data_IF_411789522687
#
_entry.id   IF_411789522687
#
_cell.length_a   1.000
_cell.length_b   1.000
_cell.length_c   1.000
_cell.angle_alpha   90.00
_cell.angle_beta   90.00
_cell.angle_gamma   90.00
#
_symmetry.space_group_name_H-M   'P 1'
#
loop_
_entity.id
_entity.type
_entity.pdbx_description
1 polymer ?
#
# COMPACT_ATOMS: atom_id res chain seq x y z
N UNK A 1 -16.23 16.32 -6.28
CA UNK A 1 -16.39 15.96 -5.09
C UNK A 1 -15.33 15.90 -4.09
N UNK A 2 -15.24 16.82 -3.16
CA UNK A 2 -13.88 16.97 -2.36
C UNK A 2 -14.35 16.33 -0.62
N UNK A 3 -12.54 15.34 -0.86
CA UNK A 3 -12.31 14.67 1.00
C UNK A 3 -11.68 15.29 1.25
N UNK A 4 -11.48 15.06 2.42
CA UNK A 4 -10.13 15.66 3.37
C UNK A 4 -9.72 14.36 3.80
N UNK A 5 -8.55 13.61 3.43
CA UNK A 5 -7.74 12.87 3.89
C UNK A 5 -6.47 13.11 4.84
N UNK A 6 -6.93 13.22 5.89
CA UNK A 6 -5.68 13.65 6.88
C UNK A 6 -5.48 14.65 6.73
N UNK A 7 -6.23 15.45 7.06
CA UNK A 7 -5.92 17.04 6.82
C UNK A 7 -5.65 17.65 5.41
N UNK A 8 -5.41 16.60 4.72
CA UNK A 8 -4.85 17.16 3.17
C UNK A 8 -6.34 16.63 2.10
N UNK A 9 -6.92 18.17 1.27
CA UNK A 9 -7.59 18.14 0.81
C UNK A 9 -7.51 16.96 -0.80
N UNK A 10 -8.48 16.50 -0.76
CA UNK A 10 -8.28 15.41 -2.09
C UNK A 10 -9.61 15.69 -3.23
N UNK A 11 -9.35 16.65 -4.59
CA UNK A 11 -10.51 16.94 -5.32
C UNK A 11 -10.21 16.01 -6.21
N UNK A 12 -11.72 14.99 -6.36
CA UNK A 12 -12.11 14.03 -6.89
C UNK A 12 -12.13 14.93 -8.27
N UNK A 13 -11.56 14.09 -9.52
CA UNK A 13 -11.97 14.29 -10.64
C UNK A 13 -11.18 15.28 -11.03
N UNK A 14 -10.69 16.26 -10.61
CA UNK A 14 -9.69 17.44 -11.02
C UNK A 14 -8.10 16.68 -11.69
N UNK A 15 -7.92 15.65 -11.45
CA UNK A 15 -6.65 15.32 -12.33
C UNK A 15 -6.93 13.72 -11.62
N UNK A 16 -5.74 12.67 -12.69
CA UNK A 16 -5.33 11.52 -12.03
C UNK A 16 -4.59 11.25 -10.84
N UNK A 17 -4.90 10.71 -9.89
CA UNK A 17 -4.13 10.70 -8.74
C UNK A 17 -3.38 8.99 -8.64
N UNK A 18 -2.22 8.72 -8.50
CA UNK A 18 -1.47 7.60 -8.26
C UNK A 18 -1.87 6.79 -6.95
N UNK A 19 -1.58 5.50 -6.89
CA UNK A 19 -1.97 5.13 -5.88
C UNK A 19 -0.69 4.22 -5.34
N UNK A 20 0.30 3.96 -4.64
CA UNK A 20 1.04 3.07 -4.82
C UNK A 20 0.88 2.27 -3.59
N UNK A 21 0.74 0.42 -4.11
CA UNK A 21 0.16 -0.60 -3.48
C UNK A 21 1.46 -1.25 -2.84
N UNK A 22 1.39 -1.38 -1.50
CA UNK A 22 1.89 -2.11 -0.94
C UNK A 22 1.03 -3.46 0.22
N UNK A 23 1.78 -4.91 -0.69
CA UNK A 23 1.03 -5.78 -0.01
C UNK A 23 2.23 -6.40 1.32
N UNK A 24 1.82 -6.31 2.64
CA UNK A 24 2.48 -6.87 3.57
C UNK A 24 1.64 -8.24 4.27
N UNK A 25 2.01 -9.28 3.36
CA UNK A 25 1.19 -10.77 3.21
C UNK A 25 2.24 -11.51 3.33
N UNK A 26 2.91 -12.18 4.86
CA UNK A 26 3.54 -13.67 5.05
C UNK A 26 4.11 -14.46 3.63
N UNK A 27 3.17 -14.35 2.88
CA UNK A 27 2.89 -15.84 1.66
C UNK A 27 3.24 -14.55 0.59
N UNK A 28 4.08 -13.51 0.67
CA UNK A 28 3.84 -12.68 -0.64
C UNK A 28 5.13 -13.38 -1.42
N UNK A 29 4.53 -13.82 -2.73
CA UNK A 29 4.96 -14.93 -3.36
C UNK A 29 6.20 -13.97 -4.45
N UNK A 30 6.40 -12.77 -4.35
CA UNK A 30 7.53 -12.03 -5.39
C UNK A 30 8.96 -11.90 -4.97
N UNK A 31 9.04 -11.99 -3.93
CA UNK A 31 10.50 -11.19 -3.21
C UNK A 31 11.06 -11.91 -2.05
N UNK A 32 10.67 -13.19 -1.91
CA UNK A 32 11.09 -14.06 -1.30
C UNK A 32 11.16 -13.71 0.20
N UNK A 33 10.57 -13.01 0.94
CA UNK A 33 10.07 -13.17 1.93
C UNK A 33 10.72 -11.26 2.77
N UNK A 34 11.37 -10.93 1.97
CA UNK A 34 11.61 -9.37 2.01
C UNK A 34 10.44 -8.06 2.53
N UNK A 35 9.92 -8.26 2.17
CA UNK A 35 8.79 -7.50 2.70
C UNK A 35 7.43 -7.51 3.79
N UNK A 36 8.46 -8.72 4.76
CA UNK A 36 7.71 -9.47 5.95
C UNK A 36 7.98 -8.74 7.26
N UNK A 37 8.98 -7.68 6.97
CA UNK A 37 9.15 -6.57 8.38
C UNK A 37 8.81 -4.93 7.87
N UNK A 38 8.24 -4.86 9.20
CA UNK A 38 8.05 -3.44 9.39
C UNK A 38 8.96 -2.70 8.12
N UNK A 39 10.37 -2.64 8.36
CA UNK A 39 11.48 -1.61 7.56
C UNK A 39 11.34 -1.67 6.38
N UNK A 40 11.07 -2.96 5.43
CA UNK A 40 10.52 -2.95 4.42
C UNK A 40 9.33 -2.78 3.69
N UNK A 41 8.40 -2.89 4.50
CA UNK A 41 7.43 -2.08 4.26
C UNK A 41 7.03 0.19 4.25
N UNK A 42 8.07 -0.15 5.12
CA UNK A 42 8.28 1.45 5.20
C UNK A 42 9.33 1.97 4.08
N UNK A 43 10.47 0.87 4.09
CA UNK A 43 11.44 1.49 3.39
C UNK A 43 9.94 1.85 1.33
N UNK A 44 9.67 0.69 0.99
CA UNK A 44 8.65 0.99 0.09
C UNK A 44 7.81 1.94 0.11
N UNK A 45 7.26 2.41 1.33
CA UNK A 45 6.52 3.45 1.32
C UNK A 45 7.19 4.52 1.16
N UNK A 46 8.62 4.29 1.33
CA UNK A 46 9.13 5.77 1.42
C UNK A 46 9.47 5.81 -0.04
N UNK A 47 9.85 4.95 -0.80
CA UNK A 47 10.27 4.61 -2.16
C UNK A 47 9.19 5.45 -3.08
N UNK A 48 7.87 4.77 -2.78
CA UNK A 48 6.55 5.14 -3.66
C UNK A 48 6.30 6.40 -3.28
N UNK A 49 6.30 7.29 -2.43
CA UNK A 49 6.37 8.71 -2.18
C UNK A 49 7.48 9.45 -2.37
N UNK A 50 8.70 9.10 -2.41
CA UNK A 50 9.75 9.48 -3.39
C UNK A 50 9.54 9.65 -4.93
N UNK A 51 8.68 8.48 -5.29
CA UNK A 51 8.30 8.52 -6.64
C UNK A 51 7.26 9.06 -7.29
N UNK A 52 6.38 9.89 -6.55
CA UNK A 52 5.10 10.47 -6.72
C UNK A 52 3.69 9.43 -6.65
N UNK A 53 3.70 8.86 -5.70
CA UNK A 53 1.99 8.64 -5.41
C UNK A 53 1.60 9.37 -4.54
N UNK A 54 0.38 9.68 -5.00
CA UNK A 54 -0.23 10.82 -4.07
C UNK A 54 -0.73 10.27 -2.65
N UNK A 55 -0.85 8.48 -3.24
CA UNK A 55 -1.55 7.21 -1.97
C UNK A 55 -0.99 6.48 -1.72
N UNK A 56 -1.10 5.69 -0.54
CA UNK A 56 -0.73 4.83 -0.66
C UNK A 56 -1.73 3.70 0.42
N UNK A 57 -1.82 2.28 -0.85
CA UNK A 57 -3.10 1.41 -0.27
C UNK A 57 -1.90 0.26 0.26
N UNK A 58 -1.94 -0.15 1.74
CA UNK A 58 -1.80 -1.30 2.30
C UNK A 58 -2.43 -2.42 2.64
N UNK A 59 -2.11 -3.35 2.64
CA UNK A 59 -2.99 -4.93 2.76
C UNK A 59 -1.94 -5.60 2.96
N UNK A 60 -2.74 -6.34 4.49
CA UNK A 60 -1.89 -6.99 5.59
C UNK A 60 -2.39 -8.05 5.15
N UNK A 61 -3.71 -8.52 4.36
CA UNK A 61 -4.08 -9.96 3.94
C UNK A 61 -4.58 -10.13 2.72
N UNK A 62 -3.93 -11.08 2.18
CA UNK A 62 -3.81 -11.58 0.53
C UNK A 62 -5.50 -12.01 0.55
N UNK A 63 -6.15 -11.35 -0.69
CA UNK A 63 -7.43 -11.78 -1.16
C UNK A 63 -7.53 -12.68 -1.82
N UNK A 64 -6.58 -13.05 -3.00
CA UNK A 64 -6.56 -14.20 -3.64
C UNK A 64 -6.50 -15.31 -3.25
N UNK A 65 -7.23 -15.91 -4.45
CA UNK A 65 -7.96 -17.60 -4.44
C UNK A 65 -6.99 -18.46 -3.23
N UNK A 66 -6.98 -19.12 -2.36
CA UNK A 66 -6.50 -20.48 -1.61
C UNK A 66 -5.56 -19.37 -0.58
N UNK A 67 -5.79 -18.28 -0.44
CA UNK A 67 -4.65 -17.24 0.52
C UNK A 67 -4.65 -17.72 1.79
N UNK A 68 -3.68 -18.11 2.66
CA UNK A 68 -3.72 -18.13 3.95
C UNK A 68 -4.45 -17.09 4.42
N UNK A 69 -5.67 -17.40 6.09
CA UNK A 69 -5.69 -16.43 6.76
C UNK A 69 -5.14 -15.92 7.62
N UNK A 70 -5.03 -14.69 7.93
CA UNK A 70 -4.10 -13.67 9.19
C UNK A 70 -5.13 -13.79 10.81
N UNK A 71 -4.12 -14.29 11.09
CA UNK A 71 -4.75 -14.61 12.59
C UNK A 71 -4.19 -13.11 13.66
N UNK A 72 -5.87 -12.33 14.02
CA UNK A 72 -4.79 -11.54 14.56
C UNK A 72 -4.83 -11.24 16.06
#
# INVERSE_FOLDING_TARGET
MNWTLNNHPFEWGQRTYLMGVINVTPDSFSDGGQFTTLDAALAQAIALAEAGADLLDIGGQSTRPQASEVSL
#
